data_IF_256535705483
#
_entry.id   IF_256535705483
#
_cell.length_a   1.000
_cell.length_b   1.000
_cell.length_c   1.000
_cell.angle_alpha   90.00
_cell.angle_beta   90.00
_cell.angle_gamma   90.00
#
_symmetry.space_group_name_H-M   'P 1'
#
loop_
_entity.id
_entity.type
_entity.pdbx_description
1 polymer ?
#
# COMPACT_ATOMS: atom_id res chain seq x y z
N UNK A 1 24.31 49.27 10.94
CA UNK A 1 24.05 49.78 12.36
C UNK A 1 22.53 49.28 12.72
N UNK A 2 22.00 48.66 13.19
CA UNK A 2 22.43 48.15 14.20
C UNK A 2 21.58 46.93 15.11
N UNK A 3 21.16 45.58 15.82
CA UNK A 3 22.39 45.41 16.42
C UNK A 3 21.31 43.68 16.49
N UNK A 4 22.53 42.64 17.10
CA UNK A 4 22.17 41.75 17.17
C UNK A 4 21.21 41.30 18.80
N UNK A 5 20.21 40.16 18.99
CA UNK A 5 20.56 39.37 20.60
C UNK A 5 19.67 38.57 20.14
N UNK A 6 20.10 37.09 20.29
CA UNK A 6 20.46 36.64 21.19
C UNK A 6 19.64 36.35 22.12
N UNK A 7 19.15 34.92 22.18
CA UNK A 7 18.86 34.02 23.45
C UNK A 7 18.57 32.86 23.07
N UNK A 8 19.36 31.75 23.21
CA UNK A 8 19.49 30.01 23.19
C UNK A 8 18.34 29.34 24.12
N UNK A 9 17.47 28.80 23.46
CA UNK A 9 17.41 27.38 24.71
C UNK A 9 16.77 26.71 23.79
N UNK A 10 17.21 25.68 23.97
CA UNK A 10 17.21 23.87 23.26
C UNK A 10 15.88 23.09 23.10
N UNK A 11 15.15 23.16 22.04
CA UNK A 11 14.18 22.01 21.91
C UNK A 11 13.76 21.61 20.30
N UNK A 12 14.46 20.96 20.05
CA UNK A 12 13.70 20.26 18.72
C UNK A 12 12.83 19.45 19.08
N UNK A 13 11.71 20.00 19.52
CA UNK A 13 10.58 18.66 19.59
C UNK A 13 10.13 18.12 18.47
N UNK A 14 10.40 17.10 18.18
CA UNK A 14 10.80 16.07 17.13
C UNK A 14 9.17 15.87 16.70
N UNK A 15 9.24 16.25 15.24
CA UNK A 15 8.03 15.84 14.39
C UNK A 15 7.16 14.42 15.03
N UNK A 16 6.29 15.03 15.07
CA UNK A 16 4.89 13.57 15.08
C UNK A 16 3.91 13.49 13.44
N UNK A 17 4.89 13.72 12.81
CA UNK A 17 4.13 13.53 11.40
C UNK A 17 3.49 12.25 11.64
N UNK A 18 2.30 12.13 11.25
CA UNK A 18 1.19 10.67 11.26
C UNK A 18 1.72 10.07 9.88
N UNK A 19 2.78 9.02 10.15
CA UNK A 19 3.08 8.17 9.52
C UNK A 19 2.04 7.59 8.49
N UNK A 20 1.04 8.05 7.53
CA UNK A 20 1.37 7.85 6.14
C UNK A 20 2.27 7.16 5.69
N UNK A 21 2.63 6.08 5.56
CA UNK A 21 3.71 5.49 5.34
C UNK A 21 3.63 5.81 3.27
N UNK A 22 4.20 6.71 2.75
CA UNK A 22 4.25 7.55 1.76
C UNK A 22 4.49 6.42 0.60
N UNK A 23 5.42 5.48 1.14
CA UNK A 23 5.72 4.47 -0.16
C UNK A 23 4.19 3.22 -0.67
N UNK A 24 3.35 3.08 0.69
CA UNK A 24 2.64 2.11 0.35
C UNK A 24 1.38 3.38 -0.78
N UNK A 25 1.26 4.38 -0.40
CA UNK A 25 0.82 5.65 -1.33
C UNK A 25 1.19 5.43 -2.34
N UNK A 26 2.06 5.47 -2.56
CA UNK A 26 2.78 5.43 -4.09
C UNK A 26 2.98 4.37 -4.60
N UNK A 27 3.09 2.93 -4.25
CA UNK A 27 2.90 1.82 -4.99
C UNK A 27 1.01 1.63 -4.96
N UNK A 28 0.57 1.84 -4.42
CA UNK A 28 -1.12 2.06 -4.89
C UNK A 28 -1.36 3.04 -5.91
N UNK A 29 -0.52 3.96 -6.14
CA UNK A 29 -1.22 4.81 -6.82
C UNK A 29 0.09 4.64 -8.14
N UNK A 30 1.43 4.00 -8.46
CA UNK A 30 1.65 3.30 -9.22
C UNK A 30 0.92 2.29 -9.84
N UNK A 31 0.08 1.04 -9.13
CA UNK A 31 -0.29 0.02 -10.02
C UNK A 31 -1.59 0.45 -10.16
N UNK A 32 -2.40 1.01 -9.62
CA UNK A 32 -3.80 1.74 -9.96
C UNK A 32 -3.32 2.40 -11.36
N UNK A 33 -2.14 2.91 -12.06
CA UNK A 33 -1.85 3.56 -13.11
C UNK A 33 -1.66 2.31 -14.20
N UNK A 34 -0.73 1.18 -13.97
CA UNK A 34 -0.44 0.12 -14.30
C UNK A 34 -1.73 -0.57 -14.91
N UNK A 35 -3.01 -0.77 -13.87
CA UNK A 35 -3.79 -1.68 -13.82
C UNK A 35 -5.03 -1.24 -14.93
N UNK A 36 -5.12 0.40 -15.00
CA UNK A 36 -6.16 1.31 -15.40
C UNK A 36 -5.83 1.63 -16.92
N UNK A 37 -4.42 0.87 -17.00
CA UNK A 37 -3.92 1.24 -18.75
C UNK A 37 -4.53 -0.32 -19.41
N UNK A 38 -4.60 -1.35 -18.71
CA UNK A 38 -5.08 -3.28 -19.15
C UNK A 38 -6.42 -3.38 -19.21
N UNK A 39 -7.10 -3.10 -17.77
CA UNK A 39 -8.47 -3.18 -17.72
C UNK A 39 -9.24 -2.45 -17.09
N UNK A 40 -11.03 -2.41 -17.74
CA UNK A 40 -11.93 -1.73 -17.33
C UNK A 40 -11.67 -1.83 -15.43
N UNK A 41 -11.19 -0.71 -15.03
CA UNK A 41 -11.24 -0.50 -13.53
C UNK A 41 -12.03 -0.40 -12.67
N UNK A 42 -13.24 -1.59 -12.17
CA UNK A 42 -13.99 -1.38 -11.22
C UNK A 42 -13.59 -1.11 -10.21
N UNK A 43 -13.48 -0.20 -9.53
CA UNK A 43 -12.78 0.67 -8.30
C UNK A 43 -11.93 -0.10 -7.52
N UNK A 44 -10.46 0.76 -7.67
CA UNK A 44 -9.44 0.29 -6.66
C UNK A 44 -9.54 0.29 -5.11
N UNK A 45 -10.80 0.89 -4.97
CA UNK A 45 -12.02 0.73 -2.98
C UNK A 45 -11.56 -0.57 -2.80
N UNK A 46 -12.09 -1.24 -3.36
CA UNK A 46 -12.45 -2.96 -3.33
C UNK A 46 -10.88 -3.77 -2.70
N UNK A 47 -10.01 -3.35 -3.96
CA UNK A 47 -8.70 -3.86 -3.44
C UNK A 47 -8.38 -3.53 -2.45
N UNK A 48 -8.53 -1.84 -1.74
CA UNK A 48 -7.54 -1.82 -0.51
C UNK A 48 -8.59 -2.56 0.61
N UNK A 49 -9.60 -2.34 0.37
CA UNK A 49 -10.42 -3.36 1.89
C UNK A 49 -10.43 -4.69 2.08
N UNK A 50 -9.82 -5.34 0.38
CA UNK A 50 -9.64 -6.45 0.43
C UNK A 50 -7.86 -6.85 1.06
N UNK A 51 -7.58 -6.04 0.94
CA UNK A 51 -5.58 -6.07 2.08
C UNK A 51 -5.74 -5.24 3.14
N UNK A 52 -7.04 -4.72 3.42
CA UNK A 52 -7.61 -4.32 5.00
C UNK A 52 -7.68 -5.01 5.49
N UNK A 53 -8.94 -6.18 5.03
CA UNK A 53 -9.46 -7.33 5.71
C UNK A 53 -8.39 -8.72 6.00
N UNK A 54 -8.03 -8.62 4.69
CA UNK A 54 -6.56 -9.79 5.14
C UNK A 54 -5.67 -9.67 6.08
N UNK A 55 -4.94 -8.33 6.15
CA UNK A 55 -3.85 -7.79 7.12
C UNK A 55 -4.69 -7.55 8.41
N UNK A 56 -5.38 -6.78 8.76
CA UNK A 56 -5.65 -7.56 10.23
C UNK A 56 -6.60 -8.75 10.74
N UNK A 57 -6.82 -9.55 9.78
CA UNK A 57 -6.94 -10.68 10.42
C UNK A 57 -6.01 -11.61 10.75
N UNK A 58 -4.83 -11.48 9.76
CA UNK A 58 -3.68 -12.00 9.80
C UNK A 58 -2.52 -11.62 11.13
N UNK A 59 -2.98 -10.18 11.16
CA UNK A 59 -1.93 -9.30 12.53
C UNK A 59 -2.48 -9.30 13.27
N UNK A 60 -3.76 -8.92 13.89
CA UNK A 60 -4.19 -8.56 14.87
C UNK A 60 -5.24 -9.91 15.04
N UNK A 61 -4.95 -10.37 16.26
CA UNK A 61 -5.80 -11.53 16.29
C UNK A 61 -5.96 -11.62 18.13
N UNK A 62 -7.49 -10.99 18.43
CA UNK A 62 -7.02 -11.25 19.76
C UNK A 62 -6.64 -11.83 20.47
N UNK A 63 -6.12 -11.81 22.06
CA UNK A 63 -6.60 -10.44 22.77
C UNK A 63 -5.13 -9.64 22.02
N UNK A 64 -5.22 -8.60 21.12
CA UNK A 64 -4.76 -7.34 20.87
C UNK A 64 -3.48 -7.08 21.60
N UNK A 65 -3.02 -7.49 22.60
CA UNK A 65 -1.71 -7.63 23.06
C UNK A 65 -0.27 -8.08 22.44
N UNK A 66 -0.98 -8.73 21.95
CA UNK A 66 0.58 -9.50 21.28
C UNK A 66 0.70 -9.14 19.67
N UNK A 67 0.41 -8.38 19.85
CA UNK A 67 0.42 -7.93 18.02
C UNK A 67 1.91 -7.69 17.58
N UNK A 68 2.57 -8.22 17.04
CA UNK A 68 3.73 -8.29 15.76
C UNK A 68 3.93 -7.31 15.44
N UNK A 69 4.57 -6.44 15.81
CA UNK A 69 5.47 -5.42 15.52
C UNK A 69 5.84 -5.53 13.65
N UNK A 70 5.45 -4.56 13.33
CA UNK A 70 5.37 -4.13 11.42
C UNK A 70 4.98 -5.70 10.87
N UNK A 71 3.68 -6.07 11.03
CA UNK A 71 3.22 -7.59 10.42
C UNK A 71 2.13 -7.09 9.69
N UNK A 72 1.43 -5.77 9.54
CA UNK A 72 0.54 -5.19 8.77
C UNK A 72 1.17 -4.88 7.82
N UNK A 73 2.71 -4.04 8.12
CA UNK A 73 3.29 -3.26 6.48
C UNK A 73 4.06 -4.41 5.77
N UNK A 74 4.55 -5.53 6.40
CA UNK A 74 4.70 -7.08 5.76
C UNK A 74 4.10 -7.81 4.54
N UNK A 75 3.04 -7.55 5.67
CA UNK A 75 1.51 -8.04 5.15
C UNK A 75 1.13 -7.55 3.61
N UNK A 76 0.81 -6.10 3.88
CA UNK A 76 0.35 -5.11 2.95
C UNK A 76 1.69 -5.65 1.74
N UNK A 77 2.93 -5.40 2.23
CA UNK A 77 3.88 -5.70 1.09
C UNK A 77 4.11 -6.62 0.26
N UNK A 78 3.83 -8.48 0.81
CA UNK A 78 3.62 -9.25 0.29
C UNK A 78 2.05 -9.59 -0.37
N UNK A 79 0.90 -8.84 -0.06
CA UNK A 79 -0.40 -8.97 -0.57
C UNK A 79 -0.01 -8.53 -2.43
N UNK A 80 0.38 -7.10 -2.06
CA UNK A 80 0.76 -6.18 -3.34
C UNK A 80 1.94 -6.83 -4.24
N UNK A 81 3.04 -7.75 -3.79
CA UNK A 81 3.72 -8.22 -4.78
C UNK A 81 2.97 -9.45 -5.59
N UNK A 82 2.04 -10.54 -4.40
CA UNK A 82 1.46 -11.74 -5.36
C UNK A 82 0.10 -11.18 -5.98
N UNK A 83 -0.18 -10.06 -5.56
CA UNK A 83 -1.48 -9.36 -6.70
C UNK A 83 -1.38 -8.86 -7.67
N UNK A 84 0.55 -8.65 -8.06
CA UNK A 84 0.81 -7.76 -9.04
C UNK A 84 1.26 -9.11 -10.43
N UNK A 85 2.13 -10.37 -9.46
CA UNK A 85 2.15 -11.87 -10.25
C UNK A 85 0.70 -12.20 -10.64
N UNK A 86 -0.15 -12.18 -9.89
CA UNK A 86 -1.46 -13.10 -10.46
C UNK A 86 -2.33 -12.12 -11.42
N UNK A 87 -2.40 -10.92 -11.38
CA UNK A 87 -3.27 -10.21 -12.57
C UNK A 87 -2.35 -9.69 -13.23
N UNK A 88 -1.16 -9.99 -13.52
CA UNK A 88 -0.26 -9.85 -15.26
C UNK A 88 -0.96 -11.22 -15.57
N UNK A 89 -0.38 -12.90 -15.06
CA UNK A 89 -0.94 -13.88 -15.37
C UNK A 89 -1.94 -13.98 -15.88
N UNK A 90 -2.84 -13.51 -14.99
CA UNK A 90 -4.69 -13.86 -15.22
C UNK A 90 -5.08 -12.54 -16.75
N UNK A 91 -4.24 -11.40 -16.85
CA UNK A 91 -4.61 -10.77 -18.01
C UNK A 91 -3.75 -11.46 -19.18
N UNK A 92 -2.62 -11.77 -19.37
CA UNK A 92 -1.80 -12.69 -20.47
C UNK A 92 -2.99 -13.80 -20.15
N UNK A 93 -3.55 -14.49 -19.71
CA UNK A 93 -4.15 -15.52 -20.04
C UNK A 93 -5.81 -15.39 -20.84
N UNK A 94 -6.18 -14.24 -20.47
CA UNK A 94 -7.44 -13.61 -21.02
C UNK A 94 -7.22 -13.26 -22.54
N UNK A 95 -6.00 -12.74 -22.35
CA UNK A 95 -5.29 -12.03 -23.98
C UNK A 95 -4.81 -13.40 -25.02
N UNK A 96 -4.43 -14.59 -24.10
CA UNK A 96 -4.39 -15.54 -24.91
C UNK A 96 -5.83 -16.37 -25.43
N UNK A 97 -6.63 -16.68 -24.41
CA UNK A 97 -7.82 -17.29 -24.61
C UNK A 97 -8.45 -16.73 -25.67
N UNK A 98 -8.43 -15.07 -25.96
CA UNK A 98 -9.09 -14.53 -26.94
C UNK A 98 -8.91 -14.54 -27.88
N UNK A 99 -7.40 -14.94 -28.41
CA UNK A 99 -6.75 -15.09 -29.54
C UNK A 99 -7.03 -16.04 -29.41
N UNK A 100 -7.01 -17.16 -29.42
CA UNK A 100 -7.47 -18.50 -29.42
C UNK A 100 -8.70 -19.29 -29.77
N UNK A 101 -10.10 -17.58 -29.85
CA UNK A 101 -11.37 -17.54 -30.33
C UNK A 101 -11.94 -18.65 -28.99
N UNK A 102 -11.54 -18.70 -28.09
CA UNK A 102 -12.17 -19.53 -26.76
C UNK A 102 -13.02 -19.74 -25.76
N UNK A 103 -13.29 -17.76 -26.02
CA UNK A 103 -14.32 -16.93 -25.40
C UNK A 103 -15.87 -16.91 -25.97
#
# INVERSE_FOLDING_TARGET
MALSSIFGGAAPSQQQGTTSNPAASKVKEQLKVQIAQELAVANVTELVNKITENCFEKCLTSPYANAQEGCVDQCLAKYMRSWNVISKAYVARIQQASTSGEI
#
